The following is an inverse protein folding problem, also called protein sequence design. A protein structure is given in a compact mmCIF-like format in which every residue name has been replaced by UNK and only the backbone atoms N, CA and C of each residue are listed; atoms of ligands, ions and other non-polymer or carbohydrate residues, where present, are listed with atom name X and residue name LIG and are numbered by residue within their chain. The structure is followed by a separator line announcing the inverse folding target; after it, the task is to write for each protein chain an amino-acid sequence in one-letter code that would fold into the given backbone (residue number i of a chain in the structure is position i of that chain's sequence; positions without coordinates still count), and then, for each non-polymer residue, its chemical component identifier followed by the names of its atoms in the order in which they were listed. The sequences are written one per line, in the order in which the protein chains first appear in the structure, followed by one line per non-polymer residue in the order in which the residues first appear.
data_IF_693426127407
#
_entry.id   IF_693426127407
#
_cell.length_a   1.000
_cell.length_b   1.000
_cell.length_c   1.000
_cell.angle_alpha   90.00
_cell.angle_beta   90.00
_cell.angle_gamma   90.00
#
_symmetry.space_group_name_H-M   'P 1'
#
loop_
_entity.id
_entity.type
_entity.pdbx_description
1 polymer ?
#
# COMPACT_ATOMS: atom_id res chain seq x y z
N UNK A 1 -3.46 -16.48 29.13
CA UNK A 1 -2.08 -16.97 28.64
C UNK A 1 -1.91 -17.35 27.24
N UNK A 2 -2.16 -16.07 26.25
CA UNK A 2 -2.84 -16.23 25.32
C UNK A 2 -2.04 -15.39 24.20
N UNK A 3 -0.69 -14.94 24.61
CA UNK A 3 0.30 -13.83 24.07
C UNK A 3 1.04 -15.06 22.93
N UNK A 4 1.20 -15.93 22.86
CA UNK A 4 1.87 -16.50 22.27
C UNK A 4 1.24 -17.14 20.67
N UNK A 5 -0.06 -17.74 20.96
CA UNK A 5 -0.85 -17.96 19.56
C UNK A 5 -1.75 -17.22 18.88
N UNK A 6 -1.53 -15.58 19.67
CA UNK A 6 -2.03 -14.34 19.10
C UNK A 6 -0.49 -13.97 18.38
N UNK A 7 0.20 -14.27 18.43
CA UNK A 7 1.81 -13.82 18.12
C UNK A 7 2.00 -14.78 17.13
N UNK A 8 1.79 -16.05 16.85
CA UNK A 8 1.78 -16.84 16.14
C UNK A 8 0.98 -16.70 15.14
N UNK A 9 0.05 -16.31 15.15
CA UNK A 9 -1.24 -15.82 14.13
C UNK A 9 -1.05 -14.74 13.63
N UNK A 10 -0.18 -13.90 14.19
CA UNK A 10 0.24 -12.83 13.64
C UNK A 10 1.37 -12.90 12.36
N UNK A 11 2.49 -13.74 13.15
CA UNK A 11 3.42 -14.01 11.90
C UNK A 11 2.95 -14.93 10.97
N UNK A 12 1.66 -15.81 10.98
CA UNK A 12 1.41 -16.33 10.20
C UNK A 12 0.82 -15.78 8.77
N UNK A 13 0.08 -14.35 9.44
CA UNK A 13 -0.72 -13.56 8.34
C UNK A 13 0.43 -12.70 8.20
N UNK A 14 1.36 -12.08 8.48
CA UNK A 14 2.05 -11.39 7.53
C UNK A 14 2.98 -12.23 6.69
N UNK A 15 3.15 -13.71 6.99
CA UNK A 15 4.20 -14.66 6.01
C UNK A 15 2.88 -15.09 4.89
N UNK A 16 1.44 -15.23 4.91
CA UNK A 16 0.78 -15.34 3.92
C UNK A 16 0.32 -14.15 2.94
N UNK A 17 0.99 -12.74 3.60
CA UNK A 17 0.75 -12.02 2.61
C UNK A 17 1.75 -11.31 1.99
N UNK A 18 2.95 -11.90 2.66
CA UNK A 18 4.34 -11.84 2.12
C UNK A 18 4.20 -13.07 0.46
N UNK A 19 3.70 -13.85 1.00
CA UNK A 19 3.56 -15.49 -0.04
C UNK A 19 2.75 -14.40 -1.45
N UNK A 20 1.49 -13.36 -0.88
CA UNK A 20 0.25 -13.04 -2.18
C UNK A 20 1.67 -12.14 -3.16
N UNK A 21 2.30 -11.34 -2.80
CA UNK A 21 3.05 -10.64 -3.66
C UNK A 21 3.02 -11.22 -4.67
N UNK A 22 3.20 -10.48 -6.09
CA UNK A 22 2.66 -10.61 -7.06
C UNK A 22 4.38 -10.89 -7.92
N UNK A 23 4.09 -12.18 -8.92
CA UNK A 23 5.20 -12.44 -9.83
C UNK A 23 5.74 -11.54 -10.47
N UNK A 24 6.31 -11.15 -10.71
CA UNK A 24 7.27 -9.83 -11.74
C UNK A 24 7.01 -10.15 -13.65
N UNK A 25 6.37 -9.74 -13.64
CA UNK A 25 6.50 -9.77 -15.27
C UNK A 25 6.52 -8.03 -16.08
N UNK A 26 6.80 -7.14 -15.21
CA UNK A 26 6.72 -5.70 -15.52
C UNK A 26 7.78 -4.72 -15.50
N UNK A 27 8.10 -3.73 -16.04
CA UNK A 27 8.66 -2.60 -15.61
C UNK A 27 9.52 -2.66 -14.21
N UNK A 28 10.90 -2.44 -14.01
CA UNK A 28 11.36 -2.60 -12.93
C UNK A 28 12.05 -1.26 -12.22
N UNK A 29 12.40 -1.31 -11.61
CA UNK A 29 13.45 0.02 -10.42
C UNK A 29 13.75 -0.74 -9.75
N UNK A 30 15.17 -0.06 -9.23
CA UNK A 30 16.32 -0.25 -8.56
C UNK A 30 15.77 -0.23 -7.15
N UNK A 31 15.89 -0.97 -6.20
CA UNK A 31 15.79 -0.82 -4.84
C UNK A 31 16.30 -1.39 -4.11
N UNK A 32 16.68 -0.53 -2.71
CA UNK A 32 18.65 -1.24 -1.86
C UNK A 32 17.75 -1.79 -0.78
N UNK A 33 18.06 -3.22 -0.59
CA UNK A 33 17.26 -4.02 0.20
C UNK A 33 18.39 -4.81 1.00
N UNK A 34 18.77 -4.54 2.24
CA UNK A 34 19.86 -5.29 2.85
C UNK A 34 21.13 -4.94 2.72
N UNK A 35 21.16 -3.69 1.81
CA UNK A 35 22.21 -3.33 1.14
C UNK A 35 22.42 -3.92 0.07
N UNK A 36 21.76 -4.73 -0.63
CA UNK A 36 21.84 -5.12 -2.13
C UNK A 36 20.76 -4.66 -3.11
N UNK A 37 20.87 -4.62 -4.11
CA UNK A 37 20.26 -3.43 -5.18
C UNK A 37 19.20 -4.78 -5.52
N UNK A 38 17.72 -4.80 -5.17
CA UNK A 38 16.68 -5.83 -5.93
C UNK A 38 16.13 -4.75 -6.85
N UNK A 39 15.24 -5.19 -8.01
CA UNK A 39 14.47 -4.50 -8.63
C UNK A 39 12.79 -5.08 -8.81
N UNK A 40 12.42 -4.12 -7.88
CA UNK A 40 11.56 -4.09 -7.41
C UNK A 40 10.11 -3.35 -8.91
N UNK A 41 8.82 -4.09 -9.35
CA UNK A 41 8.32 -4.43 -10.09
C UNK A 41 7.06 -2.98 -9.21
N UNK A 42 6.09 -2.35 -10.25
CA UNK A 42 4.65 -1.60 -9.78
C UNK A 42 3.68 -2.25 -8.79
N UNK A 43 3.50 -3.52 -9.21
CA UNK A 43 2.75 -4.53 -8.27
C UNK A 43 3.76 -4.82 -7.35
N UNK A 44 5.11 -4.81 -6.99
CA UNK A 44 5.53 -5.20 -5.79
C UNK A 44 5.26 -3.29 -4.88
N UNK A 45 5.73 -2.50 -5.58
CA UNK A 45 5.30 -1.32 -4.46
C UNK A 45 3.70 -1.09 -4.47
N UNK A 46 3.02 -1.21 -5.34
CA UNK A 46 1.57 -1.30 -4.81
C UNK A 46 1.22 -2.04 -3.55
N UNK A 47 1.98 -2.89 -4.07
CA UNK A 47 1.53 -4.05 -2.57
C UNK A 47 1.95 -3.63 -1.48
N UNK A 48 3.07 -3.21 -1.41
CA UNK A 48 3.66 -2.00 0.25
C UNK A 48 2.76 -1.44 0.34
N UNK A 49 2.25 -0.14 -0.48
CA UNK A 49 1.11 0.49 -0.65
C UNK A 49 0.16 0.09 -0.03
N UNK A 50 -0.45 -0.95 -0.36
CA UNK A 50 -1.84 -1.13 -0.28
C UNK A 50 -1.78 -2.12 1.31
N UNK A 51 -0.38 -2.44 1.83
CA UNK A 51 -0.46 -3.04 2.71
C UNK A 51 -0.12 -2.11 4.20
N UNK A 52 0.55 -0.93 3.53
CA UNK A 52 0.91 -0.11 5.14
C UNK A 52 0.62 1.04 4.46
N UNK A 53 -0.03 1.95 3.89
CA UNK A 53 -0.24 2.99 3.79
C UNK A 53 -1.87 3.72 4.33
N UNK A 54 -2.83 2.34 4.32
CA UNK A 54 -3.94 2.67 5.30
C UNK A 54 -3.52 2.89 6.57
N UNK A 55 -2.37 2.48 7.61
CA UNK A 55 -2.02 2.65 8.83
C UNK A 55 -1.56 4.19 8.82
N UNK A 56 -1.15 4.81 7.44
CA UNK A 56 -0.43 6.49 7.56
C UNK A 56 1.07 6.07 7.39
N UNK A 57 1.93 7.19 6.95
CA UNK A 57 2.65 7.11 6.60
C UNK A 57 4.07 7.08 7.38
N UNK A 58 3.74 7.41 8.44
CA UNK A 58 5.06 6.69 9.86
C UNK A 58 5.18 5.42 9.55
N UNK A 59 3.97 4.63 9.61
CA UNK A 59 4.03 2.98 9.89
C UNK A 59 4.03 2.39 8.35
N UNK A 60 4.53 2.72 7.32
CA UNK A 60 5.01 2.65 5.73
C UNK A 60 6.39 2.66 5.88
N UNK A 61 6.97 4.31 6.52
CA UNK A 61 8.55 3.79 6.69
C UNK A 61 9.34 3.12 7.78
N UNK A 62 8.20 2.64 9.18
CA UNK A 62 9.13 2.32 9.52
C UNK A 62 8.85 0.43 9.11
N UNK A 63 7.81 0.26 8.39
CA UNK A 63 7.92 -1.42 7.80
C UNK A 63 9.05 -1.52 6.60
N UNK A 64 9.36 -0.08 6.14
CA UNK A 64 9.86 -0.24 4.88
C UNK A 64 11.77 -0.20 5.31
N UNK A 65 11.64 0.15 6.80
CA UNK A 65 12.81 0.20 7.94
C UNK A 65 12.83 -1.63 8.04
N UNK A 66 12.29 -2.19 8.21
CA UNK A 66 12.56 -3.42 9.06
C UNK A 66 12.40 -4.34 8.17
N UNK A 67 12.26 -3.63 7.16
CA UNK A 67 12.00 -4.80 5.62
C UNK A 67 14.14 -4.50 5.06
N UNK A 68 14.28 -3.50 6.05
CA UNK A 68 16.00 -3.05 5.33
C UNK A 68 15.52 -2.89 3.56
N UNK A 69 14.59 -1.96 3.71
CA UNK A 69 14.12 -0.93 2.00
C UNK A 69 14.78 0.38 2.29
N UNK A 70 15.44 0.32 1.07
CA UNK A 70 16.07 2.21 1.75
C UNK A 70 14.99 2.88 0.85
N UNK A 71 14.49 3.59 1.72
CA UNK A 71 13.02 4.52 1.89
C UNK A 71 13.78 5.66 0.32
N UNK A 72 14.53 6.60 0.29
CA UNK A 72 15.03 6.97 -0.89
C UNK A 72 15.07 6.73 -2.38
N UNK A 73 15.41 5.18 -2.09
CA UNK A 73 15.12 4.40 -3.50
C UNK A 73 13.44 4.12 -3.72
N UNK A 74 12.76 3.96 -2.70
CA UNK A 74 11.72 3.51 -2.51
C UNK A 74 10.35 4.59 -3.12
N UNK A 75 10.79 5.77 -2.72
CA UNK A 75 9.87 7.05 -3.08
C UNK A 75 10.68 7.39 -4.38
N UNK A 76 12.24 7.43 -4.59
CA UNK A 76 11.74 7.33 -6.36
C UNK A 76 11.06 6.32 -7.18
N UNK A 77 10.86 5.40 -6.95
CA UNK A 77 10.53 3.94 -7.55
C UNK A 77 8.63 4.39 -7.38
N UNK A 78 8.61 5.02 -6.50
CA UNK A 78 6.78 5.49 -6.07
C UNK A 78 6.48 6.54 -7.26
N UNK A 79 7.61 7.74 -7.22
CA UNK A 79 7.49 8.99 -8.19
C UNK A 79 7.69 8.53 -9.97
N UNK A 80 8.65 7.00 -9.79
CA UNK A 80 8.85 6.75 -11.42
C UNK A 80 7.35 5.74 -12.02
N UNK A 81 6.57 5.54 -10.72
CA UNK A 81 5.58 4.48 -10.94
C UNK A 81 4.43 5.49 -11.18
N UNK A 82 4.66 6.81 -10.91
CA UNK A 82 3.28 7.54 -10.80
C UNK A 82 2.68 7.68 -9.41
N UNK A 83 3.21 7.10 -8.42
CA UNK A 83 2.69 6.48 -7.01
C UNK A 83 2.66 7.63 -6.04
N UNK A 84 3.06 8.68 -6.57
CA UNK A 84 3.46 10.05 -5.66
C UNK A 84 2.05 10.24 -4.65
N UNK A 85 1.09 10.38 -5.52
CA UNK A 85 0.11 10.83 -4.69
C UNK A 85 -0.40 9.81 -3.52
N UNK A 86 -0.02 8.65 -3.85
CA UNK A 86 -0.39 7.46 -2.35
C UNK A 86 0.32 7.88 -1.47
N UNK A 87 1.30 8.59 -1.33
CA UNK A 87 2.72 8.54 -0.01
C UNK A 87 1.96 10.25 0.50
N UNK A 88 0.78 10.43 0.24
CA UNK A 88 0.68 11.74 0.54
C UNK A 88 -0.15 11.04 2.19
N UNK A 89 -0.42 11.95 3.62
CA UNK A 89 -0.84 11.97 4.63
C UNK A 89 -2.24 11.50 4.63
N UNK A 90 -3.07 10.96 5.14
CA UNK A 90 -4.15 10.15 4.88
C UNK A 90 -5.11 11.45 6.12
N UNK A 91 -5.41 12.56 5.51
CA UNK A 91 -6.51 13.38 7.01
C UNK A 91 -7.29 12.72 7.29
N UNK A 92 -7.82 12.91 9.08
CA UNK A 92 -9.04 12.25 9.35
C UNK A 92 -10.08 13.24 8.85
N UNK A 93 -10.10 14.42 8.02
CA UNK A 93 -11.56 14.57 7.08
C UNK A 93 -11.67 14.37 6.07
N UNK A 94 -10.68 13.62 5.15
CA UNK A 94 -10.43 12.55 4.30
C UNK A 94 -11.41 11.14 4.74
N UNK A 95 -10.92 10.61 5.60
CA UNK A 95 -11.35 9.41 6.11
C UNK A 95 -13.09 9.50 6.83
N UNK A 96 -13.33 10.81 7.26
CA UNK A 96 -14.89 11.08 7.96
C UNK A 96 -15.46 11.04 6.36
N UNK A 97 -15.33 11.97 5.22
CA UNK A 97 -15.97 11.98 4.09
C UNK A 97 -16.10 10.73 3.76
N UNK A 98 -15.20 9.65 3.39
CA UNK A 98 -14.86 8.44 2.48
C UNK A 98 -16.21 7.75 3.55
N UNK A 99 -16.16 7.57 4.58
CA UNK A 99 -17.01 6.88 5.62
C UNK A 99 -18.64 7.64 5.71
N UNK A 100 -18.61 8.48 5.43
CA UNK A 100 -19.77 9.16 4.75
C UNK A 100 -20.68 8.46 3.61
N UNK A 101 -20.06 8.63 2.48
CA UNK A 101 -19.73 8.56 0.85
C UNK A 101 -20.27 7.11 0.65
N UNK A 102 -19.57 6.27 1.81
CA UNK A 102 -19.82 4.53 1.89
C UNK A 102 -21.08 4.01 2.43
N UNK A 103 -21.49 4.63 3.37
CA UNK A 103 -22.86 5.24 4.04
C UNK A 103 -23.85 5.56 3.14
N UNK A 104 -23.96 6.77 2.28
CA UNK A 104 -24.70 6.86 1.40
C UNK A 104 -25.20 6.14 0.23
N UNK A 105 -23.73 5.50 -0.36
CA UNK A 105 -23.77 4.21 -0.80
C UNK A 105 -24.68 2.82 -0.78
N UNK A 106 -24.47 2.50 0.68
CA UNK A 106 -24.73 1.21 1.12
C UNK A 106 -23.93 0.23 1.07
N UNK A 107 -22.48 0.61 1.22
CA UNK A 107 -21.70 -0.01 0.87
C UNK A 107 -21.10 -1.09 2.43
N UNK A 108 -21.87 -2.27 2.17
CA UNK A 108 -21.49 -3.00 3.51
C UNK A 108 -19.75 -3.01 4.26
N UNK A 109 -19.64 -3.30 5.49
CA UNK A 109 -18.43 -3.32 6.16
C UNK A 109 -17.43 -4.36 4.91
N UNK A 110 -16.48 -4.49 5.15
CA UNK A 110 -16.05 -5.92 4.55
C UNK A 110 -16.04 -6.72 5.39
N UNK A 111 -15.47 -8.01 5.17
CA UNK A 111 -15.59 -9.40 6.19
C UNK A 111 -14.22 -10.17 6.00
N UNK A 112 -13.20 -9.85 4.96
CA UNK A 112 -12.05 -10.62 5.51
C UNK A 112 -10.74 -9.74 5.99
N UNK A 113 -9.55 -10.69 6.06
CA UNK A 113 -8.78 -9.86 7.18
C UNK A 113 -8.23 -9.01 6.55
N UNK A 114 -8.50 -7.84 7.28
CA UNK A 114 -7.52 -6.48 6.87
C UNK A 114 -6.18 -6.15 6.98
N UNK A 115 -5.44 -5.36 6.12
CA UNK A 115 -3.77 -5.32 5.78
C UNK A 115 -3.16 -5.48 7.24
N UNK A 116 -2.23 -5.71 7.73
CA UNK A 116 -1.02 -4.91 9.16
C UNK A 116 -2.32 -4.92 10.19
N UNK A 117 -3.13 -5.92 10.16
CA UNK A 117 -4.21 -5.94 11.57
C UNK A 117 -4.57 -4.41 11.75
N UNK A 118 -5.27 -3.79 10.69
CA UNK A 118 -5.97 -2.41 11.17
C UNK A 118 -6.96 -2.77 11.86
N UNK A 119 -8.03 -3.75 11.95
CA UNK A 119 -8.97 -3.82 12.85
C UNK A 119 -8.68 -4.09 14.54
N UNK A 120 -7.23 -4.07 14.97
CA UNK A 120 -6.83 -4.18 16.11
C UNK A 120 -6.78 -2.96 16.84
N UNK A 121 -6.44 -1.56 15.94
CA UNK A 121 -6.39 -0.38 16.22
C UNK A 121 -6.93 0.38 15.56
N UNK A 122 -7.83 0.20 14.64
CA UNK A 122 -8.90 1.11 14.23
C UNK A 122 -9.91 0.42 14.10
N UNK A 123 -11.62 1.25 14.47
CA UNK A 123 -12.84 0.55 14.16
C UNK A 123 -13.11 -0.04 12.23
N UNK A 124 -13.93 -0.92 12.06
CA UNK A 124 -13.36 -1.59 10.87
C UNK A 124 -13.79 -0.74 9.81
N UNK A 125 -14.93 0.02 9.80
CA UNK A 125 -15.51 1.10 9.01
C UNK A 125 -14.50 2.35 8.74
N UNK A 126 -13.45 2.77 9.75
CA UNK A 126 -12.53 3.58 9.34
C UNK A 126 -11.15 2.90 8.58
N UNK A 127 -10.84 1.73 9.26
CA UNK A 127 -10.07 0.54 8.35
C UNK A 127 -10.24 0.92 7.04
N UNK A 128 -11.57 0.72 6.47
CA UNK A 128 -12.35 0.24 4.74
C UNK A 128 -12.33 1.54 4.10
N UNK A 129 -12.46 2.69 5.06
CA UNK A 129 -12.54 4.19 4.46
C UNK A 129 -10.99 4.20 3.92
N UNK A 130 -9.94 3.86 5.11
CA UNK A 130 -8.47 4.11 4.58
C UNK A 130 -8.32 3.10 3.92
N UNK A 131 -8.42 2.06 3.52
CA UNK A 131 -8.15 0.82 2.42
C UNK A 131 -8.50 1.63 1.40
N UNK A 132 -9.77 2.01 1.17
CA UNK A 132 -10.49 2.68 -0.26
C UNK A 132 -9.67 3.81 -0.87
N UNK A 133 -9.36 4.93 0.34
CA UNK A 133 -8.61 5.76 -0.37
C UNK A 133 -7.26 5.17 -0.68
N UNK A 134 -6.55 4.66 -0.13
CA UNK A 134 -5.21 3.66 -0.93
C UNK A 134 -5.41 3.54 -2.00
N UNK A 135 -6.80 2.56 -2.38
CA UNK A 135 -7.16 1.58 -3.56
C UNK A 135 -7.30 2.73 -4.80
N UNK A 136 -8.32 3.82 -4.40
CA UNK A 136 -8.60 4.78 -5.14
C UNK A 136 -7.02 5.83 -5.77
N UNK A 137 -6.16 6.12 -4.91
CA UNK A 137 -5.15 6.98 -5.15
C UNK A 137 -4.52 6.03 -6.10
N UNK A 138 -4.10 4.51 -5.87
CA UNK A 138 -3.45 3.32 -6.67
C UNK A 138 -4.16 3.27 -8.12
N UNK A 139 -5.56 3.20 -8.25
CA UNK A 139 -6.20 3.31 -9.58
C UNK A 139 -6.66 4.27 -10.35
N UNK A 140 -6.13 5.83 -9.95
CA UNK A 140 -6.01 6.94 -9.92
C UNK A 140 -4.79 6.70 -10.97
N UNK A 141 -3.51 6.78 -9.96
CA UNK A 141 -1.84 6.50 -10.93
C UNK A 141 -2.07 5.33 -11.92
N UNK A 142 -2.46 4.44 -11.80
CA UNK A 142 -2.38 3.53 -13.08
C UNK A 142 -3.39 4.41 -14.43
N UNK A 143 -4.62 4.92 -13.84
CA UNK A 143 -5.11 5.41 -15.30
C UNK A 143 -4.57 6.49 -15.58
N UNK A 144 -3.55 7.55 -14.89
CA UNK A 144 -2.64 8.45 -15.04
C UNK A 144 -1.16 8.05 -15.96
N UNK A 145 -1.12 6.65 -15.73
CA UNK A 145 0.38 6.53 -16.61
C UNK A 145 -0.58 5.89 -17.85
N UNK A 146 -1.60 5.29 -18.18
CA UNK A 146 -2.48 4.74 -19.70
C UNK A 146 -2.76 5.82 -20.37
N UNK A 147 -2.45 7.16 -19.74
CA UNK A 147 -3.05 8.20 -20.69
C UNK A 147 -1.89 9.19 -21.01
N UNK A 148 -0.97 8.63 -20.82
CA UNK A 148 0.56 9.70 -21.16
C UNK A 148 0.77 9.06 -22.78
N UNK A 149 0.41 10.02 -23.23
CA UNK A 149 1.41 9.93 -24.63
C UNK A 149 2.61 9.04 -25.04
N UNK A 150 2.65 7.98 -25.56
CA UNK A 150 4.32 7.21 -26.24
C UNK A 150 4.91 8.97 -27.18
N UNK A 151 5.65 9.71 -26.38
CA UNK A 151 6.43 10.67 -27.43
C UNK A 151 7.38 9.63 -28.69
N UNK A 152 7.09 9.53 -30.10
CA UNK A 152 8.15 8.72 -30.65
C UNK A 152 9.70 9.68 -30.52
N UNK A 153 10.37 8.74 -30.35
CA UNK A 153 11.50 9.66 -30.59
C UNK A 153 11.58 10.66 -31.93
N UNK A 154 12.14 12.11 -32.17
CA UNK A 154 12.49 12.46 -32.89
C UNK A 154 13.50 12.10 -33.93
N UNK A 155 13.02 12.14 -34.91
CA UNK A 155 13.85 11.54 -36.25
C UNK A 155 15.13 12.87 -36.71
#
# INVERSE_FOLDING_TARGET
MDTDEHATARVRAIMEEARRRPAGTGERRPVRVEGITRHLERANIECNLRVSCPRGLNYLYHTLHMDMVDVGDFEAACDHFGLRGVLKEITYRQVEEEMRARRERGDAPSTGSLPMFLDEIMPREMADARVAIVERRIAEARAGTAAAPETPPAA
#
